data_IF_213080367778
#
_entry.id   IF_213080367778
#
_cell.length_a   1.000
_cell.length_b   1.000
_cell.length_c   1.000
_cell.angle_alpha   90.00
_cell.angle_beta   90.00
_cell.angle_gamma   90.00
#
_symmetry.space_group_name_H-M   'P 1'
#
loop_
_entity.id
_entity.type
_entity.pdbx_description
1 polymer ?
#
# COMPACT_ATOMS: atom_id res chain seq x y z
N UNK A 1 -17.62 -20.27 11.19
CA UNK A 1 -17.03 -18.79 11.67
C UNK A 1 -16.21 -18.71 11.15
N UNK A 2 -15.01 -18.57 10.92
CA UNK A 2 -14.11 -17.59 10.12
C UNK A 2 -14.14 -16.78 9.02
N UNK A 3 -15.21 -17.83 8.28
CA UNK A 3 -15.63 -16.91 6.84
C UNK A 3 -16.56 -15.21 7.31
N UNK A 4 -17.45 -15.87 8.68
CA UNK A 4 -17.84 -14.84 8.93
C UNK A 4 -17.39 -13.71 9.72
N UNK A 5 -16.41 -14.22 9.95
CA UNK A 5 -15.90 -12.81 11.09
C UNK A 5 -14.25 -12.41 10.02
N UNK A 6 -14.05 -13.32 8.72
CA UNK A 6 -13.68 -12.21 7.25
C UNK A 6 -14.32 -11.21 6.51
N UNK A 7 -15.76 -12.05 6.33
CA UNK A 7 -16.68 -10.46 5.70
C UNK A 7 -16.58 -9.49 6.86
N UNK A 8 -17.09 -10.19 8.32
CA UNK A 8 -17.16 -8.34 8.58
C UNK A 8 -16.19 -7.81 9.38
N UNK A 9 -14.52 -8.31 9.18
CA UNK A 9 -13.38 -7.37 8.76
C UNK A 9 -13.45 -6.54 7.69
N UNK A 10 -13.51 -7.48 6.27
CA UNK A 10 -13.91 -6.57 5.12
C UNK A 10 -14.89 -5.45 4.81
N UNK A 11 -16.59 -5.73 5.69
CA UNK A 11 -17.40 -4.52 5.75
C UNK A 11 -16.89 -3.59 6.45
N UNK A 12 -16.39 -3.92 7.71
CA UNK A 12 -15.57 -3.41 8.86
C UNK A 12 -15.03 -1.90 8.04
N UNK A 13 -13.58 -2.45 7.23
CA UNK A 13 -12.90 -2.18 6.24
C UNK A 13 -13.44 -0.87 5.57
N UNK A 14 -14.45 -1.42 4.54
CA UNK A 14 -15.15 -0.85 4.17
C UNK A 14 -16.03 0.28 4.35
N UNK A 15 -16.53 0.02 5.80
CA UNK A 15 -17.13 0.83 6.50
C UNK A 15 -16.06 2.30 6.85
N UNK A 16 -15.28 2.06 8.11
CA UNK A 16 -13.99 2.70 7.85
C UNK A 16 -13.63 3.39 6.78
N UNK A 17 -13.47 3.19 5.85
CA UNK A 17 -12.97 3.79 4.37
C UNK A 17 -13.99 4.92 4.06
N UNK A 18 -14.98 4.20 4.11
CA UNK A 18 -16.23 5.28 3.18
C UNK A 18 -16.57 6.25 4.93
N UNK A 19 -16.12 5.89 6.30
CA UNK A 19 -16.31 7.18 7.13
C UNK A 19 -15.05 7.88 6.87
N UNK A 20 -13.86 7.59 6.29
CA UNK A 20 -12.81 8.43 6.71
C UNK A 20 -13.04 9.43 5.21
N UNK A 21 -13.29 8.72 4.13
CA UNK A 21 -14.04 9.33 3.16
C UNK A 21 -15.14 10.58 3.53
N UNK A 22 -15.97 10.46 3.74
CA UNK A 22 -17.04 11.28 4.57
C UNK A 22 -16.42 12.61 5.27
N UNK A 23 -16.24 11.65 6.20
CA UNK A 23 -15.22 12.61 7.23
C UNK A 23 -14.34 13.64 6.50
N UNK A 24 -13.40 13.17 5.35
CA UNK A 24 -12.59 14.25 4.79
C UNK A 24 -13.04 15.25 3.55
N UNK A 25 -14.75 14.72 2.61
CA UNK A 25 -15.22 15.46 2.11
C UNK A 25 -15.80 16.67 3.01
N UNK A 26 -16.62 16.02 4.40
CA UNK A 26 -17.02 16.95 4.92
C UNK A 26 -16.19 17.82 5.54
N UNK A 27 -14.86 17.88 5.92
CA UNK A 27 -14.08 18.67 6.33
C UNK A 27 -13.32 19.38 4.94
N UNK A 28 -14.21 19.17 3.72
CA UNK A 28 -13.48 19.71 2.87
C UNK A 28 -12.16 19.79 2.58
N UNK A 29 -11.63 18.78 2.83
CA UNK A 29 -10.28 18.22 2.05
C UNK A 29 -10.03 17.56 0.79
N UNK A 30 -10.93 17.88 -0.02
CA UNK A 30 -11.19 17.46 -1.32
C UNK A 30 -11.22 18.74 -2.36
N UNK A 31 -11.76 20.02 -1.50
CA UNK A 31 -12.21 20.97 -2.01
C UNK A 31 -11.17 21.77 -2.34
N UNK A 32 -10.30 21.95 -1.93
CA UNK A 32 -8.57 22.66 -2.00
C UNK A 32 -7.57 21.77 -1.69
N UNK A 33 -6.73 22.40 -2.30
CA UNK A 33 -5.05 22.01 -1.98
C UNK A 33 -4.52 22.96 -0.46
N UNK A 34 -5.33 24.03 0.04
CA UNK A 34 -5.28 24.87 0.78
C UNK A 34 -5.35 24.24 2.06
N UNK A 35 -6.65 23.65 2.05
CA UNK A 35 -7.74 22.77 3.46
C UNK A 35 -6.80 21.43 3.75
N UNK A 36 -6.12 20.92 2.57
CA UNK A 36 -5.57 19.49 3.08
C UNK A 36 -4.37 20.41 3.56
N UNK A 37 -3.73 21.06 3.12
CA UNK A 37 -2.32 21.98 3.75
C UNK A 37 -2.43 22.38 5.33
N UNK A 38 -3.77 22.87 5.33
CA UNK A 38 -3.97 23.69 6.63
C UNK A 38 -4.38 22.78 7.61
N UNK A 39 -4.80 21.29 7.46
CA UNK A 39 -4.74 20.00 7.83
C UNK A 39 -3.48 19.53 8.68
N UNK A 40 -2.52 19.55 7.40
CA UNK A 40 -1.48 18.85 8.15
C UNK A 40 -0.46 20.02 8.94
N UNK A 41 -0.55 21.12 8.17
CA UNK A 41 -0.02 22.12 9.13
C UNK A 41 -0.41 21.87 10.42
N UNK A 42 -1.33 21.67 11.02
CA UNK A 42 -2.11 21.39 12.45
C UNK A 42 -1.21 20.36 13.24
N UNK A 43 -0.52 19.32 12.14
CA UNK A 43 0.17 18.56 12.62
C UNK A 43 1.67 18.71 13.02
N UNK A 44 2.20 20.38 12.51
CA UNK A 44 3.41 20.34 12.35
C UNK A 44 4.28 20.03 12.10
N UNK A 45 5.62 19.35 12.53
CA UNK A 45 6.77 18.49 12.53
C UNK A 45 6.53 17.31 12.26
N UNK A 46 5.12 16.56 13.15
CA UNK A 46 4.85 15.34 13.29
C UNK A 46 4.23 14.69 11.97
N UNK A 47 3.57 15.83 11.31
CA UNK A 47 2.92 15.75 9.89
C UNK A 47 3.18 14.40 8.87
N UNK A 48 4.82 14.56 8.75
CA UNK A 48 5.41 13.12 7.97
C UNK A 48 5.72 12.32 8.91
N UNK A 49 5.38 12.19 10.19
CA UNK A 49 6.06 10.71 10.91
C UNK A 49 4.51 10.45 10.51
N UNK A 50 3.22 10.85 11.26
CA UNK A 50 1.97 10.21 11.06
C UNK A 50 1.82 9.79 9.44
N UNK A 51 1.85 10.19 8.76
CA UNK A 51 1.76 10.17 7.04
C UNK A 51 2.55 8.62 6.82
N UNK A 52 3.61 8.52 6.97
CA UNK A 52 4.95 7.33 7.13
C UNK A 52 4.35 6.48 7.92
N UNK A 53 3.27 6.54 9.09
CA UNK A 53 3.31 5.71 9.74
C UNK A 53 1.57 4.98 9.25
N UNK A 54 0.69 6.00 8.93
CA UNK A 54 -0.51 5.40 7.87
C UNK A 54 -0.28 4.40 6.61
N UNK A 55 0.66 5.02 6.08
CA UNK A 55 1.29 3.98 4.67
C UNK A 55 2.21 2.85 5.05
N UNK A 56 2.51 2.60 6.36
CA UNK A 56 2.61 1.29 6.75
C UNK A 56 2.14 0.65 7.31
N UNK A 57 0.84 1.18 8.05
CA UNK A 57 -0.17 0.33 8.76
C UNK A 57 -0.96 -0.17 7.37
N UNK A 58 -1.43 0.92 6.12
CA UNK A 58 -2.72 0.48 5.24
C UNK A 58 -1.99 -0.98 4.07
N UNK A 59 -0.48 -0.97 4.06
CA UNK A 59 0.15 -2.12 3.75
C UNK A 59 -0.32 -3.45 4.34
N UNK A 60 0.36 -3.15 5.97
CA UNK A 60 0.24 -4.21 6.75
C UNK A 60 -1.78 -4.53 6.52
N UNK A 61 -2.90 -3.78 6.74
CA UNK A 61 -3.72 -4.07 6.51
C UNK A 61 -4.09 -2.83 5.27
N UNK A 62 -4.29 -4.66 4.33
CA UNK A 62 -4.78 -3.54 3.07
C UNK A 62 -6.11 -3.33 2.66
N UNK A 63 -6.32 -1.83 3.30
CA UNK A 63 -7.76 -1.29 3.58
C UNK A 63 -8.19 -0.66 2.11
N UNK A 64 -7.34 -0.12 1.98
CA UNK A 64 -6.75 1.05 0.31
C UNK A 64 -6.06 0.55 -0.44
N UNK A 65 -6.53 0.75 -1.83
CA UNK A 65 -5.88 0.76 -2.78
C UNK A 65 -4.39 1.06 -2.57
N UNK A 66 -3.55 0.94 -2.76
CA UNK A 66 -1.95 1.61 -2.59
C UNK A 66 -1.91 2.90 -3.29
N UNK A 67 -2.19 2.89 -4.35
CA UNK A 67 -2.35 4.13 -5.69
C UNK A 67 -2.79 5.23 -5.31
N UNK A 68 -4.20 5.20 -4.04
CA UNK A 68 -4.45 5.94 -3.54
C UNK A 68 -4.10 6.92 -2.56
N UNK A 69 -2.93 5.61 -1.99
CA UNK A 69 -2.15 6.50 -0.71
C UNK A 69 -1.13 7.21 -1.19
N UNK A 70 -0.61 6.75 -2.67
CA UNK A 70 0.68 7.54 -3.14
C UNK A 70 0.18 8.96 -3.86
N UNK A 71 -1.23 8.75 -4.29
CA UNK A 71 -1.65 10.39 -4.80
C UNK A 71 -1.63 11.31 -3.58
N UNK A 72 -2.28 10.68 -2.45
CA UNK A 72 -2.66 11.89 -1.05
C UNK A 72 -1.24 12.18 -0.61
N UNK A 73 0.26 11.16 -0.64
CA UNK A 73 1.45 12.02 -0.19
C UNK A 73 2.26 12.58 -1.38
N UNK A 74 1.87 12.96 -2.36
CA UNK A 74 2.07 14.02 -3.45
C UNK A 74 1.49 15.24 -3.22
N UNK A 75 -0.07 14.60 -3.21
CA UNK A 75 -0.89 15.92 -2.78
C UNK A 75 -0.50 16.82 -1.98
N UNK A 76 -0.25 16.00 -0.20
CA UNK A 76 0.03 16.47 0.92
C UNK A 76 1.57 16.99 1.08
N UNK A 77 2.67 16.60 0.56
CA UNK A 77 4.26 16.86 0.67
C UNK A 77 4.70 17.29 -0.81
N UNK A 78 3.98 17.63 -1.98
CA UNK A 78 4.74 17.95 -3.27
C UNK A 78 5.39 15.96 -3.65
N UNK A 79 6.09 16.20 -5.09
CA UNK A 79 6.19 15.12 -5.80
C UNK A 79 7.27 14.79 -5.21
N UNK A 80 8.50 14.91 -4.82
CA UNK A 80 9.41 15.18 -4.50
C UNK A 80 9.54 14.48 -2.62
N UNK A 81 9.05 15.40 -1.74
CA UNK A 81 8.87 15.17 -0.37
C UNK A 81 7.92 13.71 -0.09
N UNK A 82 6.84 13.80 -0.90
CA UNK A 82 5.44 12.41 -0.65
C UNK A 82 6.33 11.16 -1.25
N UNK A 83 7.11 11.40 -2.49
CA UNK A 83 7.54 10.15 -2.68
C UNK A 83 8.43 9.72 -1.78
N UNK A 84 9.20 10.44 -1.25
CA UNK A 84 10.07 9.67 -0.07
C UNK A 84 9.51 9.14 1.15
N UNK A 85 8.41 10.09 1.63
CA UNK A 85 7.50 9.50 2.71
C UNK A 85 6.54 8.55 2.44
N UNK A 86 6.19 8.56 1.09
CA UNK A 86 5.58 7.05 0.65
C UNK A 86 6.44 5.87 0.50
N UNK A 87 7.74 6.29 -0.27
CA UNK A 87 8.54 5.28 -0.52
C UNK A 87 9.18 4.55 1.54
N UNK A 88 9.48 5.30 1.75
CA UNK A 88 9.80 4.85 3.87
C UNK A 88 8.31 3.99 4.30
N UNK A 89 7.70 4.54 4.27
CA UNK A 89 5.77 4.12 4.67
C UNK A 89 5.82 2.65 3.92
N UNK A 90 5.84 2.63 2.66
CA UNK A 90 5.59 1.38 2.03
C UNK A 90 6.39 0.52 2.29
N UNK A 91 7.71 0.79 2.11
CA UNK A 91 8.86 -0.66 2.80
C UNK A 91 8.44 -0.98 3.94
N UNK A 92 8.57 -0.09 4.72
CA UNK A 92 8.37 -0.70 6.28
C UNK A 92 6.95 -1.17 6.43
N UNK A 93 5.97 -0.94 6.05
CA UNK A 93 4.86 -1.88 5.98
C UNK A 93 5.00 -3.12 5.20
N UNK A 94 5.97 -2.68 4.56
CA UNK A 94 6.10 -4.25 3.24
C UNK A 94 7.05 -5.00 4.15
N UNK A 95 7.86 -4.45 5.08
CA UNK A 95 8.87 -5.43 5.56
C UNK A 95 8.62 -6.00 6.99
N UNK A 96 6.85 -5.40 7.65
CA UNK A 96 6.30 -5.87 8.92
C UNK A 96 5.37 -6.93 8.00
N UNK A 97 4.79 -6.30 6.94
CA UNK A 97 3.43 -7.87 6.07
C UNK A 97 4.34 -8.87 6.18
N UNK A 98 5.71 -9.18 5.53
CA UNK A 98 6.62 -10.19 5.39
C UNK A 98 6.81 -11.12 6.79
N UNK A 99 6.64 -10.26 8.19
CA UNK A 99 7.78 -10.61 9.17
C UNK A 99 6.02 -11.33 9.77
N UNK A 100 5.45 -10.80 9.59
CA UNK A 100 3.85 -10.90 10.08
C UNK A 100 3.46 -12.29 9.34
N UNK A 101 3.55 -12.33 7.78
CA UNK A 101 3.35 -13.47 7.45
C UNK A 101 4.15 -14.44 7.76
N UNK A 102 5.37 -14.24 7.88
CA UNK A 102 6.49 -15.34 8.60
C UNK A 102 6.25 -15.81 9.65
N UNK A 103 5.58 -15.32 10.71
CA UNK A 103 5.77 -15.65 11.58
C UNK A 103 4.16 -16.77 11.84
N UNK A 104 3.37 -15.91 11.59
CA UNK A 104 2.32 -16.73 11.48
C UNK A 104 1.59 -17.74 10.07
N UNK A 105 2.54 -17.58 9.43
CA UNK A 105 2.24 -18.77 8.34
C UNK A 105 0.90 -18.62 7.05
N UNK A 106 1.06 -19.85 6.71
CA UNK A 106 -0.07 -19.60 5.40
C UNK A 106 -1.58 -18.99 5.74
N UNK A 107 -2.00 -19.90 7.29
CA UNK A 107 -3.57 -19.27 7.77
C UNK A 107 -3.49 -18.10 7.44
N UNK A 108 -2.75 -17.25 8.23
CA UNK A 108 -2.96 -15.74 7.97
C UNK A 108 -3.28 -15.20 6.34
N UNK A 109 -2.35 -15.97 5.03
CA UNK A 109 -2.49 -15.30 4.26
C UNK A 109 -3.58 -15.71 3.49
N UNK A 110 -4.52 -16.79 3.74
CA UNK A 110 -5.74 -17.27 3.66
C UNK A 110 -7.17 -16.76 3.97
N UNK A 111 -7.10 -15.99 5.44
CA UNK A 111 -7.77 -15.32 6.09
C UNK A 111 -7.90 -13.96 5.85
N UNK A 112 -6.43 -13.33 5.36
CA UNK A 112 -6.76 -11.51 4.51
C UNK A 112 -7.18 -11.91 3.33
N UNK A 113 -6.69 -13.18 2.35
CA UNK A 113 -6.91 -12.83 0.69
C UNK A 113 -7.84 -13.82 0.35
N UNK A 114 -8.66 -13.68 -0.97
CA UNK A 114 -9.54 -15.10 -1.52
C UNK A 114 -8.53 -15.57 -2.11
N UNK A 115 -9.00 -16.87 -1.89
CA UNK A 115 -8.93 -17.92 -2.24
C UNK A 115 -8.62 -18.44 -3.97
N UNK A 116 -9.01 -17.88 -4.90
CA UNK A 116 -8.94 -17.45 -6.06
C UNK A 116 -7.27 -17.06 -6.38
N UNK A 117 -6.86 -15.59 -5.76
CA UNK A 117 -6.27 -14.75 -5.78
C UNK A 117 -4.80 -15.83 -5.12
N UNK A 118 -4.90 -16.71 -4.06
CA UNK A 118 -4.44 -17.53 -3.66
C UNK A 118 -3.42 -18.76 -4.43
N UNK A 119 -4.67 -19.22 -5.16
CA UNK A 119 -4.21 -20.08 -5.91
C UNK A 119 -3.48 -19.64 -7.37
N UNK A 120 -4.28 -18.67 -7.84
CA UNK A 120 -3.21 -17.98 -8.96
C UNK A 120 -2.06 -17.57 -9.23
N UNK A 121 -1.56 -16.69 -7.63
CA UNK A 121 -0.31 -16.74 -7.39
C UNK A 121 0.58 -18.11 -7.36
N UNK A 122 0.41 -18.91 -6.56
CA UNK A 122 0.73 -20.56 -6.01
C UNK A 122 0.86 -21.21 -7.22
N UNK A 123 0.26 -21.15 -8.71
CA UNK A 123 0.19 -21.75 -9.61
C UNK A 123 1.12 -21.43 -10.55
N UNK A 124 1.36 -19.89 -10.73
CA UNK A 124 2.47 -19.01 -11.56
C UNK A 124 3.64 -18.86 -10.97
N UNK A 125 3.98 -19.29 -9.37
CA UNK A 125 5.45 -18.49 -8.61
C UNK A 125 6.21 -19.32 -8.89
N UNK A 126 5.08 -20.80 -8.34
CA UNK A 126 6.02 -21.71 -8.10
C UNK A 126 7.46 -21.55 -6.98
N UNK A 127 8.01 -22.17 -6.55
CA UNK A 127 9.11 -22.37 -5.89
C UNK A 127 10.80 -22.36 -5.92
N UNK A 128 11.37 -21.33 -4.73
CA UNK A 128 12.83 -21.65 -5.04
C UNK A 128 12.96 -19.90 -5.64
N UNK A 129 14.31 -20.30 -6.98
CA UNK A 129 14.74 -19.06 -7.33
C UNK A 129 13.94 -18.41 -8.54
N UNK A 130 12.99 -19.39 -8.73
CA UNK A 130 11.94 -19.20 -9.96
C UNK A 130 10.90 -17.87 -9.09
N UNK A 131 10.38 -18.17 -7.52
CA UNK A 131 9.55 -16.81 -7.31
C UNK A 131 10.28 -15.67 -6.99
N UNK A 132 11.57 -16.07 -6.43
CA UNK A 132 12.52 -14.72 -5.96
C UNK A 132 12.57 -13.36 -7.21
N UNK A 133 12.83 -13.86 -8.82
CA UNK A 133 12.75 -13.44 -9.85
C UNK A 133 11.44 -12.76 -10.23
N UNK A 134 10.33 -13.80 -10.08
CA UNK A 134 8.78 -13.35 -10.43
C UNK A 134 8.51 -12.48 -9.50
N UNK A 135 8.92 -12.42 -8.33
CA UNK A 135 8.48 -11.72 -7.52
C UNK A 135 9.23 -10.19 -7.24
N UNK A 136 10.02 -10.43 -7.61
CA UNK A 136 10.98 -8.86 -8.18
C UNK A 136 10.00 -8.37 -9.48
N UNK A 137 10.27 -8.89 -10.48
CA UNK A 137 9.19 -8.36 -11.50
C UNK A 137 7.84 -7.67 -11.10
N UNK A 138 6.99 -8.54 -10.75
CA UNK A 138 6.10 -7.88 -10.06
C UNK A 138 5.74 -6.97 -9.21
N UNK A 139 6.89 -6.72 -8.17
CA UNK A 139 7.28 -5.71 -7.41
C UNK A 139 7.57 -4.34 -8.30
N UNK A 140 8.02 -4.46 -9.45
CA UNK A 140 8.66 -3.36 -9.92
C UNK A 140 7.57 -2.86 -11.16
N UNK A 141 6.68 -3.42 -10.94
CA UNK A 141 5.46 -3.34 -12.08
C UNK A 141 4.31 -2.67 -11.08
N UNK A 142 3.58 -1.98 -11.73
CA UNK A 142 2.77 -0.76 -10.77
C UNK A 142 1.11 -1.39 -10.87
N UNK A 143 0.89 -2.79 -11.31
CA UNK A 143 -0.34 -3.19 -11.56
C UNK A 143 -0.48 -4.67 -10.91
N UNK A 144 0.94 -5.21 -10.38
CA UNK A 144 0.48 -6.07 -9.49
C UNK A 144 0.22 -6.03 -7.97
N UNK A 145 -0.85 -6.96 -7.40
CA UNK A 145 -1.35 -6.59 -6.03
C UNK A 145 0.09 -7.16 -4.96
N UNK A 146 0.83 -6.05 -4.69
CA UNK A 146 1.98 -5.75 -4.12
C UNK A 146 2.13 -6.25 -3.00
N UNK A 147 1.26 -5.98 -2.02
CA UNK A 147 0.73 -6.06 -0.64
C UNK A 147 0.61 -7.54 -0.52
N UNK A 148 -0.50 -7.99 -1.01
CA UNK A 148 -1.06 -9.45 -1.19
C UNK A 148 0.65 -10.08 -1.35
N UNK A 149 1.83 -9.79 -2.44
CA UNK A 149 3.31 -10.90 -2.52
C UNK A 149 3.69 -10.43 -1.74
N UNK A 150 3.36 -9.71 -0.76
CA UNK A 150 4.43 -9.08 0.36
C UNK A 150 3.87 -10.35 1.53
N UNK A 151 3.15 -10.29 1.86
CA UNK A 151 2.45 -11.39 2.95
C UNK A 151 2.59 -13.05 2.14
N UNK A 152 2.44 -13.23 0.21
CA UNK A 152 2.64 -14.40 -0.01
C UNK A 152 4.38 -14.62 0.22
N UNK A 153 5.57 -14.17 -0.12
CA UNK A 153 6.54 -14.07 0.02
C UNK A 153 7.21 -14.44 1.56
N UNK A 154 6.42 -14.17 2.66
CA UNK A 154 6.83 -14.46 3.71
C UNK A 154 6.36 -15.84 4.16
N UNK A 155 5.06 -16.53 3.46
CA UNK A 155 4.97 -17.55 3.73
C UNK A 155 5.89 -18.61 2.70
N UNK A 156 6.77 -18.09 2.05
CA UNK A 156 7.42 -18.97 0.95
C UNK A 156 8.98 -19.12 1.81
N UNK A 157 9.93 -19.86 1.49
CA UNK A 157 11.38 -20.19 1.94
C UNK A 157 12.30 -18.66 1.33
N UNK A 158 11.79 -17.74 0.85
CA UNK A 158 12.69 -16.39 0.62
C UNK A 158 13.22 -16.18 1.56
N UNK A 159 15.20 -15.93 1.55
CA UNK A 159 15.66 -15.32 2.86
C UNK A 159 15.51 -13.99 2.89
N UNK A 160 15.54 -12.81 4.47
CA UNK A 160 14.82 -11.58 4.60
C UNK A 160 15.80 -11.01 3.81
N UNK A 161 16.98 -11.24 3.39
CA UNK A 161 18.11 -10.12 2.94
C UNK A 161 17.94 -10.32 1.34
N UNK A 162 17.10 -11.10 0.87
CA UNK A 162 17.05 -11.26 -0.80
C UNK A 162 15.54 -10.24 -0.78
N UNK A 163 14.60 -10.40 0.13
CA UNK A 163 13.22 -9.48 0.22
C UNK A 163 13.99 -8.70 0.21
N UNK A 164 14.17 -8.24 1.42
CA UNK A 164 14.61 -6.47 2.02
C UNK A 164 15.27 -5.95 0.89
N UNK A 165 16.09 -6.53 -0.28
CA UNK A 165 17.34 -5.91 -1.25
C UNK A 165 15.68 -5.84 -2.44
N UNK A 166 15.00 -6.90 -2.63
CA UNK A 166 13.91 -6.70 -3.87
C UNK A 166 12.67 -5.56 -3.68
N UNK A 167 12.38 -5.52 -2.40
CA UNK A 167 11.46 -4.19 -1.97
C UNK A 167 12.38 -2.63 -2.11
N UNK A 168 13.24 -3.03 -1.45
CA UNK A 168 13.92 -1.62 -1.33
C UNK A 168 14.39 -0.73 -3.17
N UNK A 169 14.93 -1.86 -4.15
CA UNK A 169 15.65 -1.54 -5.40
C UNK A 169 14.38 -1.40 -6.25
N UNK A 170 13.15 -2.94 -6.21
CA UNK A 170 11.87 -2.73 -7.23
C UNK A 170 10.99 -1.65 -6.83
N UNK A 171 10.25 -0.95 -5.57
CA UNK A 171 9.44 -0.63 -5.07
C UNK A 171 9.41 1.23 -5.66
N UNK A 172 10.72 1.67 -5.29
CA UNK A 172 11.07 3.16 -5.86
C UNK A 172 10.23 3.20 -7.48
N UNK A 173 10.48 2.47 -8.41
CA UNK A 173 10.14 2.60 -9.64
C UNK A 173 8.72 2.31 -9.82
N UNK A 174 8.02 1.11 -9.04
CA UNK A 174 6.36 1.04 -8.90
C UNK A 174 5.72 2.67 -8.19
N UNK A 175 6.30 3.02 -7.16
CA UNK A 175 5.91 4.17 -6.13
C UNK A 175 6.04 5.50 -7.36
N UNK A 176 6.79 5.48 -7.54
CA UNK A 176 7.69 6.73 -8.67
C UNK A 176 6.10 6.49 -9.88
N UNK A 177 6.03 5.97 -10.71
CA UNK A 177 5.05 5.09 -11.89
C UNK A 177 3.51 5.75 -11.50
N UNK A 178 3.18 5.39 -9.98
CA UNK A 178 1.69 5.43 -9.35
C UNK A 178 1.74 7.22 -8.94
N UNK A 179 3.05 7.63 -8.64
CA UNK A 179 2.88 8.87 -8.07
C UNK A 179 2.55 9.55 -9.32
N UNK A 180 3.89 9.63 -10.26
CA UNK A 180 3.48 10.26 -11.82
C UNK A 180 2.33 10.24 -12.33
N UNK A 181 1.79 8.86 -12.75
CA UNK A 181 0.81 8.66 -13.01
C UNK A 181 -0.52 8.92 -12.74
N UNK A 182 -0.66 8.71 -11.35
CA UNK A 182 -2.12 9.22 -10.70
C UNK A 182 -1.91 10.86 -10.91
N UNK A 183 -0.66 11.63 -10.88
CA UNK A 183 -0.91 12.79 -10.68
C UNK A 183 -1.44 13.26 -12.24
N UNK A 184 -1.18 12.91 -13.34
CA UNK A 184 -1.10 13.22 -14.86
C UNK A 184 -2.90 13.04 -14.91
N UNK A 185 -3.40 12.17 -14.43
CA UNK A 185 -4.59 11.49 -14.81
C UNK A 185 -5.73 12.74 -13.58
N UNK A 186 -4.93 12.80 -12.43
CA UNK A 186 -5.78 13.94 -11.71
C UNK A 186 -5.94 15.26 -12.10
N UNK A 187 -4.59 15.69 -12.75
CA UNK A 187 -4.63 17.44 -13.42
C UNK A 187 -5.40 16.86 -14.44
N UNK A 188 -5.60 16.03 -15.43
CA UNK A 188 -5.82 16.18 -17.26
C UNK A 188 -7.48 15.59 -16.54
N UNK A 189 -7.77 14.90 -16.09
CA UNK A 189 -9.32 14.37 -16.08
C UNK A 189 -10.49 15.29 -14.74
N UNK A 190 -9.39 15.32 -13.49
CA UNK A 190 -10.18 16.43 -12.43
C UNK A 190 -10.35 17.60 -12.50
N UNK A 191 -9.19 18.24 -13.33
CA UNK A 191 -9.19 19.46 -13.06
C UNK A 191 -8.58 20.24 -11.67
N UNK A 192 -8.04 19.30 -10.69
CA UNK A 192 -7.37 19.46 -9.64
C UNK A 192 -6.21 20.15 -9.83
N UNK A 193 -5.80 21.33 -9.85
CA UNK A 193 -4.99 21.93 -10.36
C UNK A 193 -4.22 22.96 -10.94
N UNK A 194 -5.52 23.19 -11.69
CA UNK A 194 -5.12 24.80 -12.73
C UNK A 194 -5.17 26.03 -11.67
#
# INVERSE_FOLDING_TARGET
MIKKVNQAASILGLVLCAVLAYVFWKAGLFDSKEALTSCISRFGWAGPAVFITFQAVQVVIPILPGGLGCLAGVILFGVWKGFWYNYIGICAGSLAAFAIARACGRPLLESVFPAKMIEKYDRWMGSGSRFAKWFAFLIFIPVAPDDYLCFLAGTTRIGWRLYTAIILLCKPASIALYSLGLTVVAQNLLGLWR
#
